data_IF_240159696185
#
_entry.id   IF_240159696185
#
_cell.length_a   1.000
_cell.length_b   1.000
_cell.length_c   1.000
_cell.angle_alpha   90.00
_cell.angle_beta   90.00
_cell.angle_gamma   90.00
#
_symmetry.space_group_name_H-M   'P 1'
#
loop_
_entity.id
_entity.type
_entity.pdbx_description
1 polymer ?
#
# COMPACT_ATOMS: atom_id res chain seq x y z
N UNK A 1 60.77 43.16 -6.61
CA UNK A 1 59.42 42.10 -6.66
C UNK A 1 58.95 42.13 -5.25
N UNK A 2 57.31 41.76 -5.51
CA UNK A 2 56.36 41.32 -4.73
C UNK A 2 54.45 42.06 -4.86
N UNK A 3 54.05 42.27 -5.93
CA UNK A 3 52.69 42.58 -5.75
C UNK A 3 51.81 41.98 -4.88
N UNK A 4 51.44 42.78 -3.80
CA UNK A 4 50.36 41.75 -3.21
C UNK A 4 48.65 42.26 -3.73
N UNK A 5 48.10 40.93 -4.17
CA UNK A 5 47.08 41.23 -4.70
C UNK A 5 45.88 40.76 -3.61
N UNK A 6 45.31 41.63 -3.36
CA UNK A 6 43.96 41.39 -2.69
C UNK A 6 42.64 40.86 -3.73
N UNK A 7 42.74 39.90 -3.49
CA UNK A 7 41.22 38.90 -3.78
C UNK A 7 40.23 39.10 -2.62
N UNK A 8 39.02 39.96 -3.59
CA UNK A 8 37.29 40.29 -2.60
C UNK A 8 36.80 39.10 -3.19
N UNK A 9 36.53 38.57 -1.86
CA UNK A 9 35.42 37.25 -2.42
C UNK A 9 34.15 37.82 -1.59
N UNK A 10 33.37 37.67 -3.17
CA UNK A 10 31.86 37.97 -3.06
C UNK A 10 30.71 36.56 -2.34
N UNK A 11 30.08 36.37 -0.87
CA UNK A 11 29.46 36.03 -1.18
C UNK A 11 28.18 35.91 -1.67
N UNK A 12 28.21 35.01 -2.55
CA UNK A 12 26.58 34.94 -3.47
C UNK A 12 25.12 34.42 -2.26
N UNK A 13 24.41 35.82 -2.25
CA UNK A 13 23.91 34.32 -1.20
C UNK A 13 22.81 33.92 -1.80
N UNK A 14 22.27 32.38 -1.44
CA UNK A 14 21.54 31.52 -2.38
C UNK A 14 20.12 31.70 -1.59
N UNK A 15 19.35 32.25 -2.63
CA UNK A 15 18.00 32.20 -2.37
C UNK A 15 17.72 30.92 -2.40
N UNK A 16 17.18 30.47 -0.90
CA UNK A 16 16.32 29.30 -0.51
C UNK A 16 15.13 28.98 -0.97
N UNK A 17 15.00 28.78 -2.58
CA UNK A 17 13.44 28.06 -2.73
C UNK A 17 12.91 27.36 -1.44
N UNK A 18 12.22 27.33 -0.92
CA UNK A 18 11.53 26.84 0.57
C UNK A 18 10.29 26.02 -0.23
N UNK A 19 10.61 25.39 -1.62
CA UNK A 19 9.59 24.34 -1.80
C UNK A 19 8.69 23.79 -0.35
N UNK A 20 7.65 24.18 -0.71
CA UNK A 20 6.91 23.62 0.40
C UNK A 20 6.97 22.24 0.22
N UNK A 21 7.03 21.81 1.00
CA UNK A 21 7.30 20.40 1.19
C UNK A 21 5.47 19.78 0.30
N UNK A 22 5.75 19.34 -0.53
CA UNK A 22 3.81 19.20 -1.20
C UNK A 22 3.65 17.85 -0.57
N UNK A 23 3.03 18.19 0.63
CA UNK A 23 2.97 16.82 1.90
C UNK A 23 1.96 16.00 1.74
N UNK A 24 2.89 14.65 1.29
CA UNK A 24 2.42 13.59 0.56
C UNK A 24 0.60 12.95 1.50
N UNK A 25 -0.32 13.00 0.70
CA UNK A 25 -1.46 12.54 1.32
C UNK A 25 -1.94 11.40 1.73
N UNK A 26 -1.29 9.91 1.37
CA UNK A 26 -1.70 8.68 1.09
C UNK A 26 -0.12 8.03 1.01
N UNK A 27 0.60 7.27 1.84
CA UNK A 27 1.41 6.43 1.74
C UNK A 27 0.69 4.67 1.48
N UNK A 28 0.34 4.42 0.74
CA UNK A 28 -0.08 3.29 0.13
C UNK A 28 0.84 2.08 -0.22
N UNK A 29 0.98 1.18 0.76
CA UNK A 29 1.72 -0.32 0.80
C UNK A 29 0.43 -1.42 0.02
N UNK A 30 0.96 -1.91 -1.44
CA UNK A 30 0.67 -2.90 -1.92
C UNK A 30 1.14 -4.38 -1.14
N UNK A 31 0.24 -5.15 -0.69
CA UNK A 31 0.68 -6.43 -0.47
C UNK A 31 0.36 -7.51 -0.89
N UNK A 32 1.22 -8.59 -1.99
CA UNK A 32 0.27 -9.09 -2.77
C UNK A 32 1.14 -10.53 -2.09
N UNK A 33 0.28 -11.75 -2.19
CA UNK A 33 0.31 -12.61 -1.94
C UNK A 33 1.27 -14.01 -2.95
N UNK A 34 2.38 -14.70 -2.35
CA UNK A 34 2.99 -15.42 -3.18
C UNK A 34 3.03 -16.68 -2.87
N UNK A 35 2.14 -16.96 -2.00
CA UNK A 35 2.30 -18.36 -1.11
C UNK A 35 2.08 -19.62 -1.65
N UNK A 36 2.28 -20.57 -1.29
CA UNK A 36 2.03 -21.96 -2.29
C UNK A 36 1.00 -22.47 -2.78
N UNK A 37 -0.32 -21.50 -2.10
CA UNK A 37 -1.95 -21.74 -3.03
C UNK A 37 -1.40 -21.41 -4.06
N UNK A 38 -1.18 -20.51 -4.49
CA UNK A 38 -0.77 -19.48 -6.00
C UNK A 38 0.25 -20.39 -6.58
N UNK A 39 -0.17 -20.29 -8.18
CA UNK A 39 0.39 -20.94 -9.07
C UNK A 39 1.03 -20.48 -10.20
N UNK A 40 1.80 -20.72 -10.83
CA UNK A 40 2.03 -19.63 -12.03
C UNK A 40 1.31 -18.86 -12.93
N UNK A 41 0.28 -19.52 -13.21
CA UNK A 41 -0.81 -18.52 -14.15
C UNK A 41 -1.32 -17.79 -13.03
N UNK A 42 -1.78 -18.19 -11.78
CA UNK A 42 -2.44 -17.40 -10.78
C UNK A 42 -1.05 -15.74 -10.30
N UNK A 43 -0.15 -16.27 -10.47
CA UNK A 43 0.67 -15.43 -9.57
C UNK A 43 1.02 -14.38 -11.26
N UNK A 44 1.00 -14.68 -12.60
CA UNK A 44 0.91 -13.58 -13.60
C UNK A 44 -0.27 -12.92 -13.70
N UNK A 45 -1.80 -13.89 -13.36
CA UNK A 45 -3.23 -12.92 -12.96
C UNK A 45 -2.90 -11.98 -12.05
N UNK A 46 -2.35 -11.96 -11.14
CA UNK A 46 -2.02 -11.05 -9.89
C UNK A 46 -0.94 -10.22 -10.44
N UNK A 47 0.06 -10.35 -10.61
CA UNK A 47 0.95 -9.13 -11.34
C UNK A 47 0.39 -8.42 -12.45
N UNK A 48 -0.20 -8.88 -13.58
CA UNK A 48 -0.36 -8.51 -14.75
C UNK A 48 -1.62 -7.59 -14.26
N UNK A 49 -2.51 -7.99 -13.66
CA UNK A 49 -4.11 -7.29 -13.04
C UNK A 49 -3.63 -6.33 -11.80
N UNK A 50 -2.67 -6.18 -11.15
CA UNK A 50 -2.13 -5.19 -10.31
C UNK A 50 -2.22 -4.22 -11.06
N UNK A 51 -0.58 -4.42 -12.45
CA UNK A 51 0.19 -3.35 -13.08
C UNK A 51 -1.28 -2.67 -14.03
N UNK A 52 -2.35 -3.66 -14.61
CA UNK A 52 -3.57 -2.99 -15.42
C UNK A 52 -4.57 -2.26 -14.75
N UNK A 53 -4.52 -2.71 -13.36
CA UNK A 53 -5.38 -1.55 -12.39
C UNK A 53 -4.77 -0.25 -12.01
N UNK A 54 -3.87 -0.30 -11.97
CA UNK A 54 -2.99 1.21 -11.58
C UNK A 54 -3.25 2.05 -12.55
N UNK A 55 -3.24 0.96 -13.86
CA UNK A 55 -3.08 1.63 -15.03
C UNK A 55 -4.65 2.21 -15.46
N UNK A 56 -5.62 1.74 -14.99
CA UNK A 56 -6.88 2.43 -15.36
C UNK A 56 -7.22 3.52 -15.02
N UNK A 57 -7.87 4.14 -16.19
CA UNK A 57 -8.84 5.58 -16.10
C UNK A 57 -8.87 6.15 -14.84
N UNK A 58 -9.99 5.55 -14.01
CA UNK A 58 -10.53 5.70 -12.81
C UNK A 58 -9.37 5.75 -11.81
N UNK A 59 -8.73 5.10 -11.61
CA UNK A 59 -7.46 4.58 -10.69
C UNK A 59 -6.77 5.86 -11.26
N UNK A 60 -6.11 6.22 -11.95
CA UNK A 60 -5.10 7.51 -12.41
C UNK A 60 -5.80 8.56 -12.24
N UNK A 61 -7.06 8.84 -12.44
CA UNK A 61 -7.68 9.98 -12.01
C UNK A 61 -7.70 10.13 -10.66
N UNK A 62 -7.93 9.01 -9.35
CA UNK A 62 -7.99 9.14 -8.24
C UNK A 62 -6.38 9.39 -8.10
N UNK A 63 -5.44 8.83 -8.39
CA UNK A 63 -4.47 9.17 -8.03
C UNK A 63 -4.25 10.82 -8.01
N UNK A 64 -4.23 11.39 -9.14
CA UNK A 64 -4.43 12.84 -9.02
C UNK A 64 -5.26 13.55 -9.07
N UNK A 65 -6.69 13.18 -8.39
CA UNK A 65 -7.44 14.05 -7.67
C UNK A 65 -6.96 15.12 -6.65
N UNK A 66 -6.09 15.38 -6.07
CA UNK A 66 -5.38 16.09 -5.20
C UNK A 66 -4.06 16.44 -5.82
N UNK A 67 -3.55 17.89 -5.15
CA UNK A 67 -2.12 17.87 -5.54
C UNK A 67 -1.22 17.55 -4.90
N UNK A 68 -1.48 16.97 -3.31
CA UNK A 68 -0.75 16.07 -2.67
C UNK A 68 -0.68 15.02 -3.27
N UNK A 69 0.68 14.61 -3.36
CA UNK A 69 1.14 13.12 -3.94
C UNK A 69 0.83 11.93 -3.11
N UNK A 70 0.53 10.63 -3.76
CA UNK A 70 0.62 9.42 -2.81
C UNK A 70 2.00 8.32 -3.59
N UNK A 71 2.47 8.21 -2.34
CA UNK A 71 3.60 7.46 -2.22
C UNK A 71 3.29 6.28 -2.06
N UNK A 72 3.95 5.28 -3.14
CA UNK A 72 3.42 3.90 -3.37
C UNK A 72 4.61 3.01 -3.27
N UNK A 73 4.80 2.04 -2.46
CA UNK A 73 5.33 0.78 -2.68
C UNK A 73 4.50 -0.53 -2.65
N UNK A 74 5.25 -1.36 -3.21
CA UNK A 74 5.07 -3.27 -4.11
C UNK A 74 5.87 -4.07 -2.66
N UNK A 75 5.50 -4.54 -2.22
CA UNK A 75 5.90 -6.00 -1.82
C UNK A 75 5.31 -7.48 -1.99
N UNK A 76 5.82 -8.07 -2.05
CA UNK A 76 5.54 -9.35 -2.34
C UNK A 76 5.59 -10.69 -0.84
N UNK A 77 4.51 -11.60 -0.62
CA UNK A 77 4.89 -11.91 1.12
C UNK A 77 4.10 -13.50 0.78
N UNK A 78 4.84 -13.91 1.73
CA UNK A 78 4.22 -15.22 1.98
C UNK A 78 4.54 -15.74 3.39
N UNK A 79 6.15 -17.26 3.10
CA UNK A 79 6.05 -17.48 4.56
C UNK A 79 7.33 -16.52 5.58
N UNK A 80 7.30 -16.62 6.81
CA UNK A 80 7.78 -16.05 7.63
C UNK A 80 9.12 -15.07 7.70
N UNK A 81 9.63 -15.60 6.54
CA UNK A 81 10.94 -14.78 6.20
C UNK A 81 10.91 -14.59 4.33
N UNK A 82 9.74 -14.61 4.21
CA UNK A 82 9.50 -14.64 3.12
C UNK A 82 8.62 -13.14 2.55
N UNK A 83 9.42 -12.14 2.42
CA UNK A 83 8.63 -10.92 2.22
C UNK A 83 9.93 -10.21 1.00
N UNK A 84 9.49 -9.47 -0.05
CA UNK A 84 10.24 -9.04 -0.79
C UNK A 84 10.01 -7.64 -1.41
N UNK A 85 10.52 -6.03 -1.40
CA UNK A 85 10.20 -5.47 -2.28
C UNK A 85 10.70 -5.56 -3.63
N UNK A 86 9.05 -5.19 -4.11
CA UNK A 86 8.96 -5.28 -5.42
C UNK A 86 9.59 -3.83 -6.25
N UNK A 87 8.83 -2.90 -5.74
CA UNK A 87 8.72 -1.25 -5.63
C UNK A 87 9.08 -0.65 -4.51
N UNK A 88 10.15 -0.47 -4.05
CA UNK A 88 10.13 0.84 -2.73
C UNK A 88 9.49 2.29 -2.96
N UNK A 89 9.43 3.16 -2.29
CA UNK A 89 8.83 3.96 -1.75
C UNK A 89 8.74 5.08 -2.75
N UNK A 90 7.92 4.97 -3.73
CA UNK A 90 7.98 6.22 -4.88
C UNK A 90 6.93 6.61 -4.65
N UNK A 91 7.22 8.26 -5.06
CA UNK A 91 6.24 9.81 -5.02
C UNK A 91 5.60 9.84 -6.43
N UNK A 92 3.99 9.36 -6.57
CA UNK A 92 4.11 9.50 -7.93
C UNK A 92 3.25 10.96 -7.85
N UNK A 93 4.34 11.83 -8.68
CA UNK A 93 3.95 13.15 -8.99
C UNK A 93 3.12 13.33 -10.27
N UNK A 94 3.44 12.16 -11.44
CA UNK A 94 3.21 12.10 -12.44
C UNK A 94 2.58 10.61 -13.00
N UNK A 95 1.92 10.66 -14.30
CA UNK A 95 1.66 9.34 -15.43
C UNK A 95 2.84 8.64 -15.22
N UNK A 96 3.79 9.58 -15.97
CA UNK A 96 4.91 8.59 -16.36
C UNK A 96 5.18 7.96 -15.06
N UNK A 97 5.86 8.31 -13.79
CA UNK A 97 5.94 7.59 -12.71
C UNK A 97 5.21 6.60 -12.46
N UNK A 98 3.82 6.87 -12.33
CA UNK A 98 3.22 5.54 -12.45
C UNK A 98 3.10 4.78 -12.82
N UNK A 99 3.38 5.07 -14.10
CA UNK A 99 3.76 4.02 -15.56
C UNK A 99 4.77 2.92 -15.19
N UNK A 100 5.95 3.69 -14.68
CA UNK A 100 6.92 2.98 -14.45
C UNK A 100 6.90 2.31 -12.94
N UNK A 101 6.35 2.58 -12.07
CA UNK A 101 5.77 1.33 -11.27
C UNK A 101 4.83 0.65 -11.87
N UNK A 102 3.91 0.36 -12.60
CA UNK A 102 2.94 -0.19 -13.10
C UNK A 102 3.87 -1.73 -14.18
N UNK A 103 5.04 -1.04 -14.71
CA UNK A 103 5.66 -2.35 -16.01
C UNK A 103 7.07 -2.69 -14.71
N UNK A 104 7.49 -2.09 -13.39
CA UNK A 104 8.25 -3.02 -12.35
C UNK A 104 7.37 -3.85 -11.97
N UNK A 105 6.06 -3.84 -11.84
CA UNK A 105 5.44 -4.83 -10.99
C UNK A 105 5.04 -5.72 -12.33
N UNK A 106 4.29 -5.38 -13.58
CA UNK A 106 4.04 -6.86 -14.41
C UNK A 106 5.37 -7.47 -15.02
N UNK A 107 6.42 -6.84 -15.03
CA UNK A 107 7.30 -7.44 -15.31
C UNK A 107 8.35 -8.26 -14.05
N UNK A 108 7.99 -7.87 -13.04
CA UNK A 108 8.87 -8.76 -11.63
C UNK A 108 8.54 -10.36 -12.07
N UNK A 109 9.47 -10.62 -11.13
CA UNK A 109 9.32 -12.24 -11.02
C UNK A 109 9.05 -12.40 -9.37
N UNK A 110 8.57 -13.61 -9.28
CA UNK A 110 7.74 -14.34 -8.21
C UNK A 110 9.56 -14.87 -6.87
N UNK A 111 9.75 -14.07 -6.42
CA UNK A 111 10.87 -14.82 -5.47
C UNK A 111 10.42 -15.68 -4.67
N UNK A 112 9.90 -16.85 -4.57
CA UNK A 112 9.42 -17.98 -3.95
C UNK A 112 7.79 -18.55 -4.27
N UNK A 113 7.86 -19.31 -4.26
CA UNK A 113 6.93 -20.59 -4.37
C UNK A 113 6.30 -21.70 -3.81
N UNK A 114 7.09 -21.98 -2.96
CA UNK A 114 7.03 -22.88 -1.75
C UNK A 114 6.81 -22.70 -0.56
N UNK A 115 6.19 -21.32 -0.11
CA UNK A 115 6.71 -21.33 1.20
C UNK A 115 5.25 -21.35 2.10
N UNK A 116 4.59 -21.26 3.02
CA UNK A 116 3.30 -20.84 3.76
C UNK A 116 2.85 -19.67 3.75
N UNK A 117 1.53 -19.45 4.26
CA UNK A 117 1.16 -18.11 4.27
C UNK A 117 1.25 -17.32 5.40
N UNK A 118 2.18 -16.89 5.89
CA UNK A 118 2.19 -16.06 7.42
C UNK A 118 1.86 -14.37 7.04
N UNK A 119 0.29 -14.31 7.19
CA UNK A 119 0.16 -13.18 7.23
C UNK A 119 -0.20 -12.21 8.19
N UNK A 120 0.47 -12.56 9.38
CA UNK A 120 1.01 -11.64 10.43
C UNK A 120 2.06 -10.65 10.12
N UNK A 121 3.28 -11.51 9.77
CA UNK A 121 4.48 -11.17 9.36
C UNK A 121 4.43 -10.51 8.32
N UNK A 122 3.60 -10.61 7.13
CA UNK A 122 3.38 -9.96 5.87
C UNK A 122 2.74 -8.12 5.94
N UNK A 123 2.00 -8.03 7.59
CA UNK A 123 1.26 -7.26 8.08
C UNK A 123 2.54 -6.49 9.02
N UNK A 124 3.31 -7.27 9.63
CA UNK A 124 4.46 -6.49 10.37
C UNK A 124 5.66 -6.26 9.30
N UNK A 125 6.12 -6.74 8.48
CA UNK A 125 6.86 -6.16 7.25
C UNK A 125 6.08 -5.07 7.04
N UNK A 126 4.95 -4.75 6.51
CA UNK A 126 4.28 -3.45 6.14
C UNK A 126 4.13 -2.04 6.92
N UNK A 127 4.14 -2.71 8.21
CA UNK A 127 3.78 -1.59 9.48
C UNK A 127 5.31 -1.39 9.29
N UNK A 128 6.25 -1.78 9.63
CA UNK A 128 8.00 -1.68 9.61
C UNK A 128 8.03 -0.98 8.21
N UNK A 129 7.52 -0.93 6.97
CA UNK A 129 7.95 -0.01 6.00
C UNK A 129 7.49 1.17 5.67
N UNK A 130 6.78 1.67 6.55
CA UNK A 130 6.15 2.66 6.72
C UNK A 130 7.25 3.45 7.56
N UNK A 131 8.12 3.37 8.48
CA UNK A 131 9.28 3.73 9.27
C UNK A 131 10.36 4.18 8.53
N UNK A 132 10.70 3.83 6.74
CA UNK A 132 11.24 4.39 6.38
C UNK A 132 10.65 4.99 4.95
N UNK A 133 9.30 5.33 5.29
CA UNK A 133 8.80 5.79 4.09
C UNK A 133 8.24 7.22 4.71
N UNK A 134 8.00 8.07 3.43
CA UNK A 134 7.66 9.22 3.51
C UNK A 134 6.85 9.63 4.49
N UNK A 135 6.61 11.34 5.06
CA UNK A 135 5.60 11.11 6.00
C UNK A 135 4.18 12.05 5.58
N UNK A 136 3.11 10.67 5.20
CA UNK A 136 1.85 11.37 4.36
C UNK A 136 1.00 11.42 5.76
N UNK A 137 0.01 11.99 5.34
CA UNK A 137 -1.13 12.37 6.23
C UNK A 137 -1.94 10.79 6.22
N UNK A 138 -1.90 9.93 5.38
CA UNK A 138 -2.77 8.14 5.95
C UNK A 138 -1.37 7.36 5.15
N UNK A 139 -2.10 6.23 5.98
CA UNK A 139 -0.63 5.08 5.74
C UNK A 139 -1.59 3.74 5.77
N UNK A 140 -1.86 3.22 4.69
CA UNK A 140 -2.55 2.03 4.28
C UNK A 140 -1.76 1.01 3.62
N UNK A 141 -2.45 0.01 4.54
CA UNK A 141 -1.41 -1.36 3.35
C UNK A 141 -3.09 -1.97 2.69
N UNK A 142 -2.67 -2.34 1.80
CA UNK A 142 -3.57 -2.86 1.13
C UNK A 142 -2.95 -4.60 0.96
N UNK A 143 -3.46 -5.34 1.51
CA UNK A 143 -3.16 -6.84 1.78
C UNK A 143 -4.01 -7.87 0.94
N UNK A 144 -3.80 -8.21 -0.02
CA UNK A 144 -4.41 -9.02 -0.94
C UNK A 144 -3.83 -10.93 -0.84
N UNK A 145 -4.44 -11.72 -0.55
CA UNK A 145 -4.44 -12.78 -0.89
C UNK A 145 -5.19 -13.77 -0.80
N UNK A 146 -5.22 -15.02 -1.08
CA UNK A 146 -6.00 -16.19 -1.10
C UNK A 146 -6.10 -17.53 0.43
N UNK A 147 -5.19 -17.35 0.82
CA UNK A 147 -5.32 -18.20 1.99
C UNK A 147 -5.48 -17.34 3.48
N UNK A 148 -5.84 -18.23 4.38
CA UNK A 148 -5.64 -17.75 5.72
C UNK A 148 -3.82 -18.35 6.42
N UNK A 149 -3.79 -17.56 7.66
CA UNK A 149 -2.15 -17.50 8.24
C UNK A 149 -2.37 -19.00 8.58
N UNK A 150 -1.46 -19.64 8.05
CA UNK A 150 -1.08 -20.88 8.67
C UNK A 150 0.10 -21.12 9.02
N UNK A 151 0.94 -19.87 8.87
CA UNK A 151 2.52 -19.92 9.54
C UNK A 151 2.63 -18.52 10.38
N UNK A 152 3.48 -19.38 12.12
CA UNK A 152 4.10 -17.65 12.40
C UNK A 152 2.83 -17.18 13.31
N UNK A 153 2.94 -15.75 13.96
CA UNK A 153 2.15 -15.22 14.37
C UNK A 153 0.58 -15.01 13.47
N UNK A 154 -0.28 -14.77 14.08
CA UNK A 154 -1.60 -14.47 13.08
C UNK A 154 -1.54 -12.64 13.11
N UNK A 155 -2.47 -12.05 12.52
CA UNK A 155 -2.90 -10.68 12.38
C UNK A 155 -2.92 -10.24 13.64
N UNK A 156 -3.65 -10.77 14.58
CA UNK A 156 -3.78 -10.38 16.04
C UNK A 156 -2.87 -9.80 16.71
N UNK A 157 -2.12 -10.67 16.80
CA UNK A 157 -0.50 -10.53 17.35
C UNK A 157 -0.03 -9.38 16.83
N UNK A 158 0.71 -9.23 15.20
CA UNK A 158 1.10 -8.51 14.77
C UNK A 158 0.71 -6.64 15.10
N UNK A 159 -0.67 -6.77 14.94
CA UNK A 159 -1.38 -5.58 15.83
C UNK A 159 -0.97 -5.24 16.93
N UNK A 160 -0.52 -6.12 17.99
CA UNK A 160 -0.17 -5.73 19.17
C UNK A 160 1.41 -5.61 19.13
N UNK A 161 2.03 -6.05 18.98
CA UNK A 161 3.75 -6.32 18.86
C UNK A 161 4.36 -4.99 18.20
N UNK A 162 3.56 -4.63 16.75
CA UNK A 162 4.20 -3.78 15.80
C UNK A 162 3.56 -2.39 15.96
N UNK A 163 4.01 -1.31 15.01
CA UNK A 163 3.90 -0.08 14.97
C UNK A 163 2.65 0.32 14.05
N UNK A 164 1.67 0.01 14.35
CA UNK A 164 -0.14 0.73 13.60
C UNK A 164 -0.49 1.57 13.76
N UNK A 165 -0.22 2.46 14.68
CA UNK A 165 -0.59 3.69 14.61
C UNK A 165 -0.85 4.95 13.73
N UNK A 166 -1.88 4.80 13.31
CA UNK A 166 -2.44 5.40 12.11
C UNK A 166 -2.31 5.12 11.25
N UNK A 167 -2.05 4.00 11.30
CA UNK A 167 -2.12 2.53 9.31
C UNK A 167 -3.42 1.83 9.57
N UNK A 168 -4.18 1.98 8.45
CA UNK A 168 -5.41 1.12 7.98
C UNK A 168 -4.82 0.32 7.21
N UNK A 169 -5.66 -1.07 7.44
CA UNK A 169 -5.20 -2.14 6.63
C UNK A 169 -6.87 -2.61 5.80
N UNK A 170 -6.34 -2.81 4.89
CA UNK A 170 -7.71 -2.92 3.95
C UNK A 170 -7.33 -4.33 3.16
N UNK A 171 -8.51 -5.20 3.03
CA UNK A 171 -8.36 -6.28 2.55
C UNK A 171 -8.33 -6.67 1.25
N UNK A 172 -7.90 -7.78 0.03
CA UNK A 172 -8.09 -8.34 -1.39
C UNK A 172 -8.49 -9.86 -0.47
N UNK A 173 -9.65 -10.29 -0.28
CA UNK A 173 -9.67 -11.61 -0.47
C UNK A 173 -9.73 -12.01 -2.64
N UNK A 174 -9.15 -12.86 -2.93
CA UNK A 174 -8.74 -13.97 -3.94
C UNK A 174 -10.49 -15.74 -3.83
N UNK A 175 -11.25 -15.08 -3.94
CA UNK A 175 -12.20 -16.53 -3.77
C UNK A 175 -11.72 -17.62 -4.75
N UNK A 176 -10.82 -18.23 -4.31
CA UNK A 176 -10.65 -19.13 -5.67
C UNK A 176 -11.05 -20.46 -5.80
N UNK A 177 -11.98 -20.88 -4.66
CA UNK A 177 -13.36 -21.67 -5.28
C UNK A 177 -13.07 -23.38 -5.11
N UNK A 178 -11.60 -23.41 -4.76
CA UNK A 178 -10.64 -24.87 -5.13
C UNK A 178 -10.53 -25.91 -4.13
N UNK A 179 -10.30 -24.61 -2.89
CA UNK A 179 -10.08 -25.63 -1.66
C UNK A 179 -10.89 -25.07 -0.43
N UNK A 180 -11.61 -26.68 0.26
CA UNK A 180 -12.02 -26.51 1.39
C UNK A 180 -12.06 -25.66 2.37
N UNK A 181 -10.37 -25.29 2.33
CA UNK A 181 -10.02 -24.26 3.31
C UNK A 181 -10.88 -22.68 3.39
N UNK A 182 -11.45 -22.40 2.26
CA UNK A 182 -11.80 -21.26 1.23
C UNK A 182 -13.19 -20.88 2.34
N UNK A 183 -14.52 -21.53 2.92
CA UNK A 183 -15.39 -21.76 3.47
C UNK A 183 -15.49 -20.52 4.42
N UNK A 184 -14.60 -20.05 4.77
CA UNK A 184 -13.92 -19.13 6.27
C UNK A 184 -13.27 -17.81 5.85
N UNK A 185 -12.47 -17.64 4.25
CA UNK A 185 -11.35 -16.89 4.07
C UNK A 185 -11.67 -15.60 4.36
N UNK A 186 -13.23 -15.31 4.04
CA UNK A 186 -13.75 -13.63 3.85
C UNK A 186 -14.48 -13.37 4.97
N UNK A 187 -14.75 -14.37 6.05
CA UNK A 187 -14.79 -13.87 7.22
C UNK A 187 -13.64 -13.95 7.86
N UNK A 188 -12.83 -14.55 8.10
CA UNK A 188 -11.38 -14.68 8.14
C UNK A 188 -10.49 -12.90 8.11
N UNK A 189 -10.71 -12.55 6.92
CA UNK A 189 -10.13 -11.33 6.34
C UNK A 189 -11.04 -10.40 6.90
N UNK A 190 -12.24 -10.41 6.88
CA UNK A 190 -13.07 -9.25 7.94
C UNK A 190 -12.75 -9.69 9.84
N UNK A 191 -12.60 -10.42 10.84
CA UNK A 191 -12.19 -10.52 11.76
C UNK A 191 -10.46 -10.58 12.08
N UNK A 192 -10.03 -11.05 11.60
CA UNK A 192 -8.27 -10.64 11.52
C UNK A 192 -8.09 -10.12 10.79
N UNK A 193 -8.04 -9.35 9.68
CA UNK A 193 -6.76 -8.65 8.54
C UNK A 193 -7.12 -7.19 8.72
N UNK A 194 -8.52 -6.88 8.37
CA UNK A 194 -8.99 -5.29 8.72
C UNK A 194 -8.49 -4.84 9.69
N UNK A 195 -8.19 -3.83 9.94
CA UNK A 195 -7.39 -2.97 10.87
C UNK A 195 -7.46 -1.19 11.08
N UNK A 196 -8.14 -0.31 11.60
CA UNK A 196 -8.01 0.87 11.84
C UNK A 196 -9.68 1.33 11.22
N UNK A 197 -10.39 2.71 11.13
CA UNK A 197 -11.36 3.33 10.93
C UNK A 197 -11.40 3.21 9.53
N UNK A 198 -12.07 2.60 9.46
CA UNK A 198 -12.50 2.60 7.82
C UNK A 198 -12.16 1.51 6.85
N UNK A 199 -11.25 0.70 7.59
CA UNK A 199 -11.05 -0.19 6.86
C UNK A 199 -12.10 -1.15 6.22
N UNK A 200 -11.78 -1.79 5.48
CA UNK A 200 -12.28 -2.41 3.73
C UNK A 200 -11.77 -3.64 3.52
N UNK A 201 -12.83 -4.53 3.12
CA UNK A 201 -12.79 -5.89 2.20
C UNK A 201 -13.13 -5.54 1.18
N UNK A 202 -12.04 -6.29 0.28
CA UNK A 202 -12.98 -6.17 -1.62
C UNK A 202 -12.31 -7.49 -1.96
N UNK A 203 -13.21 -8.20 -2.85
CA UNK A 203 -13.26 -9.17 -3.10
C UNK A 203 -13.43 -9.66 -4.61
N UNK A 204 -12.58 -10.23 -5.01
CA UNK A 204 -12.29 -11.17 -6.48
C UNK A 204 -12.50 -12.74 -6.17
N UNK A 205 -13.83 -12.80 -7.53
CA UNK A 205 -13.80 -14.21 -7.66
C UNK A 205 -13.35 -14.83 -8.73
N UNK A 206 -11.81 -15.40 -8.27
CA UNK A 206 -11.07 -16.29 -8.70
C UNK A 206 -9.90 -15.29 -9.14
N UNK A 207 -8.72 -15.78 -9.92
CA UNK A 207 -7.81 -15.17 -10.17
C UNK A 207 -7.92 -14.28 -11.63
N UNK A 208 -8.90 -14.71 -11.77
CA UNK A 208 -9.25 -13.79 -13.42
C UNK A 208 -10.01 -12.50 -13.25
N UNK A 209 -10.50 -12.22 -12.21
CA UNK A 209 -11.38 -11.52 -11.58
C UNK A 209 -10.31 -10.40 -10.57
N UNK A 210 -9.43 -10.47 -10.11
CA UNK A 210 -8.32 -9.92 -9.54
C UNK A 210 -8.14 -8.36 -10.51
N UNK A 211 -8.00 -8.12 -11.39
CA UNK A 211 -8.09 -6.89 -12.04
C UNK A 211 -8.77 -5.69 -11.52
N UNK A 212 -10.45 -6.30 -12.03
CA UNK A 212 -11.51 -5.99 -11.53
C UNK A 212 -11.36 -5.46 -10.01
N UNK A 213 -11.63 -6.78 -9.14
CA UNK A 213 -11.49 -6.65 -7.71
C UNK A 213 -10.27 -4.72 -7.32
N UNK A 214 -9.30 -5.26 -7.80
CA UNK A 214 -7.97 -4.35 -7.61
C UNK A 214 -8.13 -2.90 -8.09
N UNK A 215 -9.10 -2.65 -9.16
CA UNK A 215 -9.30 -1.32 -9.69
C UNK A 215 -10.22 -0.90 -8.58
N UNK A 216 -11.44 -1.92 -8.22
CA UNK A 216 -12.08 -0.82 -7.38
C UNK A 216 -11.92 -0.79 -5.71
N UNK A 217 -10.78 -1.53 -5.15
CA UNK A 217 -9.99 -1.12 -4.42
C UNK A 217 -8.82 0.22 -4.52
N UNK A 218 -8.17 0.14 -5.02
CA UNK A 218 -7.57 1.11 -5.54
C UNK A 218 -8.60 2.77 -5.60
N UNK A 219 -9.41 2.46 -6.85
CA UNK A 219 -10.41 3.68 -6.43
C UNK A 219 -10.59 4.48 -5.05
N UNK A 220 -11.02 3.11 -4.10
CA UNK A 220 -11.67 3.47 -2.92
C UNK A 220 -10.41 3.67 -1.80
N UNK A 221 -9.37 3.46 -2.15
CA UNK A 221 -8.21 3.84 -0.70
C UNK A 221 -7.74 4.95 -1.69
N UNK A 222 -7.57 5.75 -2.87
CA UNK A 222 -7.12 6.41 -3.43
C UNK A 222 -8.26 7.91 -2.89
N UNK A 223 -9.23 7.66 -3.33
CA UNK A 223 -10.58 8.78 -2.55
C UNK A 223 -10.23 9.17 -1.39
N UNK A 224 -9.19 8.71 -0.32
CA UNK A 224 -8.82 8.95 1.40
C UNK A 224 -10.15 8.83 1.71
N UNK A 225 -9.64 8.79 3.14
CA UNK A 225 -11.26 8.96 4.30
C UNK A 225 -11.68 9.60 4.19
N UNK A 226 -13.22 9.57 4.16
CA UNK A 226 -14.20 11.12 3.90
C UNK A 226 -14.18 11.84 5.36
N UNK A 227 -13.26 12.32 5.59
CA UNK A 227 -13.59 13.30 7.23
C UNK A 227 -14.77 14.25 7.20
N UNK A 228 -15.58 13.61 7.61
CA UNK A 228 -17.25 14.22 7.32
C UNK A 228 -18.12 13.75 8.24
N UNK A 229 -17.48 14.23 10.04
CA UNK A 229 -18.56 15.21 10.81
C UNK A 229 -17.56 15.32 12.36
N UNK A 230 -17.07 16.49 12.23
CA UNK A 230 -17.06 17.10 13.76
C UNK A 230 -18.23 17.16 14.44
N UNK A 231 -18.28 16.74 15.35
CA UNK A 231 -19.58 16.90 16.94
C UNK A 231 -19.89 18.33 16.31
N UNK A 232 -20.82 18.69 16.16
CA UNK A 232 -21.54 19.61 16.43
C UNK A 232 -21.32 20.20 18.03
N UNK A 233 -20.97 20.94 18.49
CA UNK A 233 -20.61 21.25 19.73
C UNK A 233 -21.92 21.93 19.83
N UNK A 234 -22.90 21.50 20.34
CA UNK A 234 -24.23 21.75 20.47
C UNK A 234 -24.35 22.96 21.74
N UNK A 235 -24.44 24.01 21.41
CA UNK A 235 -24.22 25.18 22.25
C UNK A 235 -25.61 25.05 22.91
N UNK A 236 -25.19 24.97 24.50
CA UNK A 236 -26.20 25.23 25.53
C UNK A 236 -26.42 26.65 25.98
N UNK A 237 -26.80 27.43 24.82
CA UNK A 237 -27.75 28.45 25.43
C UNK A 237 -29.03 28.70 25.93
N UNK A 238 -29.22 28.99 27.37
CA UNK A 238 -30.82 29.30 27.65
C UNK A 238 -30.88 28.51 29.24
N UNK A 239 -30.85 29.36 29.93
CA UNK A 239 -30.90 29.08 31.69
C UNK A 239 -30.50 29.99 32.16
#
# INVERSE_FOLDING_TARGET
MARHAILAATLAAGVGGGAAADNCRLALALAMDVSSSVDAAEDALQRGGLASALLAPEVQTAFFAAPQPVALAVYEWSGRFNQALLVDWTLITDRATLLGVAERVGRSTRSTNESPTALGHALAYGSQLFRRGPDCLFRTIDMAGDGENNEGYRPASAYKAFPFEGVVVNGLVINGGDFEAETGLIQFYQDEVLFGPGAFLEIAQGFEDYERAMRRKLERELAGPVIGMTPSRAGTDGG
#
